data_IF_436145667680
#
_entry.id   IF_436145667680
#
_cell.length_a   1.000
_cell.length_b   1.000
_cell.length_c   1.000
_cell.angle_alpha   90.00
_cell.angle_beta   90.00
_cell.angle_gamma   90.00
#
_symmetry.space_group_name_H-M   'P 1'
#
loop_
_entity.id
_entity.type
_entity.pdbx_description
1 polymer ?
#
# COMPACT_ATOMS: atom_id res chain seq x y z
N UNK A 1 19.58 -8.03 37.52
CA UNK A 1 18.78 -7.88 36.69
C UNK A 1 19.13 -7.76 35.50
N UNK A 2 19.03 -8.69 34.35
CA UNK A 2 19.83 -8.46 33.02
C UNK A 2 18.39 -9.02 32.08
N UNK A 3 17.29 -8.27 31.85
CA UNK A 3 16.44 -8.97 30.75
C UNK A 3 16.58 -7.58 29.71
N UNK A 4 16.40 -8.18 28.68
CA UNK A 4 16.39 -7.25 27.30
C UNK A 4 18.02 -6.98 26.34
N UNK A 5 18.62 -7.17 26.15
CA UNK A 5 20.08 -7.18 25.18
C UNK A 5 19.84 -8.31 23.94
N UNK A 6 19.41 -9.50 24.69
CA UNK A 6 18.98 -10.90 23.76
C UNK A 6 18.29 -10.81 22.53
N UNK A 7 17.52 -10.25 22.33
CA UNK A 7 16.39 -10.08 21.46
C UNK A 7 17.18 -9.28 20.32
N UNK A 8 17.63 -8.55 20.57
CA UNK A 8 17.43 -7.14 19.72
C UNK A 8 18.23 -7.22 18.44
N UNK A 9 19.56 -8.04 18.37
CA UNK A 9 20.42 -8.62 17.48
C UNK A 9 19.72 -9.55 16.34
N UNK A 10 19.00 -10.18 16.88
CA UNK A 10 18.09 -11.12 16.22
C UNK A 10 16.74 -10.39 15.19
N UNK A 11 16.26 -9.73 15.60
CA UNK A 11 15.37 -8.41 15.52
C UNK A 11 16.01 -7.73 14.49
N UNK A 12 17.00 -6.82 14.80
CA UNK A 12 18.00 -6.05 13.85
C UNK A 12 18.38 -7.18 12.60
N UNK A 13 18.98 -7.87 12.71
CA UNK A 13 19.38 -8.72 11.82
C UNK A 13 18.41 -9.31 10.58
N UNK A 14 17.03 -9.56 11.11
CA UNK A 14 16.00 -9.91 10.38
C UNK A 14 15.38 -8.90 9.73
N UNK A 15 15.63 -7.31 10.03
CA UNK A 15 14.93 -6.53 9.15
C UNK A 15 15.96 -5.89 8.53
N UNK A 16 17.41 -6.42 8.87
CA UNK A 16 18.53 -5.75 7.50
C UNK A 16 18.49 -6.76 6.67
N UNK A 17 18.16 -8.07 6.45
CA UNK A 17 18.00 -9.24 5.53
C UNK A 17 16.96 -8.72 4.59
N UNK A 18 15.78 -8.36 5.53
CA UNK A 18 14.74 -8.31 4.80
C UNK A 18 14.55 -7.08 4.03
N UNK A 19 15.36 -5.64 4.43
CA UNK A 19 15.78 -4.90 3.56
C UNK A 19 17.21 -4.94 2.15
N UNK A 20 18.10 -5.98 2.90
CA UNK A 20 18.72 -6.35 1.86
C UNK A 20 18.16 -7.32 0.78
N UNK A 21 16.79 -7.64 1.00
CA UNK A 21 16.09 -8.74 -0.43
C UNK A 21 14.99 -8.09 -0.89
N UNK A 22 14.86 -6.89 -0.51
CA UNK A 22 14.12 -5.87 -1.25
C UNK A 22 14.96 -5.21 -2.06
N UNK A 23 16.31 -4.12 -1.43
CA UNK A 23 17.32 -3.59 -2.52
C UNK A 23 17.31 -4.34 -3.46
N UNK A 24 18.05 -5.75 -3.32
CA UNK A 24 18.41 -6.40 -3.97
C UNK A 24 17.77 -6.98 -5.39
N UNK A 25 16.35 -7.45 -4.63
CA UNK A 25 15.23 -7.29 -5.43
C UNK A 25 14.87 -6.36 -6.27
N UNK A 26 14.76 -4.63 -6.11
CA UNK A 26 14.89 -3.69 -6.83
C UNK A 26 15.71 -3.44 -8.00
N UNK A 27 17.05 -3.63 -7.24
CA UNK A 27 18.13 -3.29 -8.21
C UNK A 27 18.00 -4.51 -9.19
N UNK A 28 18.03 -5.40 -9.10
CA UNK A 28 17.27 -6.96 -10.22
C UNK A 28 16.67 -6.58 -11.14
N UNK A 29 15.89 -6.16 -10.52
CA UNK A 29 14.84 -5.73 -11.55
C UNK A 29 14.55 -4.12 -12.54
N UNK A 30 15.37 -3.45 -11.75
CA UNK A 30 15.78 -2.20 -12.73
C UNK A 30 16.94 -2.83 -13.65
N UNK A 31 17.53 -3.55 -13.69
CA UNK A 31 18.76 -4.18 -14.45
C UNK A 31 18.13 -5.13 -15.51
N UNK A 32 17.09 -6.03 -15.07
CA UNK A 32 16.57 -6.81 -16.12
C UNK A 32 15.00 -7.06 -15.84
N UNK A 33 14.23 -6.11 -16.35
CA UNK A 33 13.09 -6.28 -15.97
C UNK A 33 12.10 -7.34 -16.75
N UNK A 34 11.73 -7.97 -15.98
CA UNK A 34 10.93 -9.27 -16.43
C UNK A 34 10.11 -9.61 -17.29
N UNK A 35 9.86 -7.98 -18.28
CA UNK A 35 8.60 -7.68 -19.11
C UNK A 35 9.58 -7.42 -20.63
N UNK A 36 10.67 -6.53 -20.95
CA UNK A 36 11.33 -6.48 -21.83
C UNK A 36 11.51 -7.05 -22.92
N UNK A 37 11.47 -8.59 -22.72
CA UNK A 37 11.77 -9.55 -23.70
C UNK A 37 10.13 -9.59 -24.78
N UNK A 38 8.80 -9.02 -24.21
CA UNK A 38 8.07 -9.27 -25.26
C UNK A 38 7.56 -7.75 -25.74
N UNK A 39 7.32 -7.71 -27.05
CA UNK A 39 7.24 -6.64 -28.12
C UNK A 39 6.09 -5.74 -27.81
N UNK A 40 5.15 -6.01 -26.67
CA UNK A 40 3.43 -5.82 -26.69
C UNK A 40 3.04 -5.05 -25.01
N UNK A 41 3.88 -4.63 -24.65
CA UNK A 41 3.80 -3.61 -23.22
C UNK A 41 3.18 -2.53 -23.35
N UNK A 42 1.68 -2.30 -22.70
CA UNK A 42 1.50 -1.14 -22.56
C UNK A 42 1.75 -0.35 -21.18
N UNK A 43 3.08 0.58 -21.71
CA UNK A 43 3.32 1.51 -20.76
C UNK A 43 4.87 1.00 -20.81
N UNK A 44 5.12 0.78 -21.96
CA UNK A 44 6.92 1.03 -22.09
C UNK A 44 7.20 2.14 -22.38
N UNK A 45 6.67 2.92 -23.03
CA UNK A 45 6.99 4.61 -22.77
C UNK A 45 7.05 4.95 -21.93
N UNK A 46 6.29 5.39 -20.71
CA UNK A 46 6.16 5.99 -19.38
C UNK A 46 7.46 4.82 -18.91
N UNK A 47 7.99 3.54 -18.71
CA UNK A 47 8.58 3.34 -18.30
C UNK A 47 10.23 3.74 -18.70
N UNK A 48 10.32 3.78 -20.24
CA UNK A 48 11.33 4.21 -20.98
C UNK A 48 11.76 5.98 -20.86
N UNK A 49 10.71 6.84 -20.54
CA UNK A 49 10.97 8.11 -19.99
C UNK A 49 11.19 8.09 -18.74
N UNK A 50 11.09 6.86 -17.37
CA UNK A 50 11.78 7.55 -16.19
C UNK A 50 12.78 6.90 -15.83
N UNK A 51 13.67 6.31 -17.09
CA UNK A 51 14.86 5.44 -17.07
C UNK A 51 16.13 6.31 -16.05
N UNK A 52 16.22 7.72 -16.44
CA UNK A 52 17.52 8.26 -15.53
C UNK A 52 17.19 8.30 -14.32
N UNK A 53 16.17 8.69 -13.85
CA UNK A 53 15.52 8.23 -12.50
C UNK A 53 15.77 6.59 -11.90
N UNK A 54 15.37 5.75 -12.53
CA UNK A 54 15.66 4.37 -12.29
C UNK A 54 17.29 4.07 -12.49
N UNK A 55 18.17 4.80 -13.18
CA UNK A 55 19.45 4.66 -13.41
C UNK A 55 20.16 5.51 -11.81
N UNK A 56 19.60 6.68 -11.82
CA UNK A 56 20.06 7.02 -10.01
C UNK A 56 19.54 6.68 -9.11
N UNK A 57 18.36 5.43 -8.88
CA UNK A 57 18.44 4.52 -7.85
C UNK A 57 19.16 3.43 -8.03
N UNK A 58 19.11 3.07 -9.12
CA UNK A 58 19.95 1.67 -9.22
C UNK A 58 21.75 1.55 -8.69
N UNK A 59 21.86 3.04 -9.08
CA UNK A 59 23.37 3.57 -8.29
C UNK A 59 23.67 3.78 -6.88
N UNK A 60 22.24 4.58 -6.32
CA UNK A 60 21.87 4.87 -4.96
C UNK A 60 22.16 3.06 -3.89
N UNK A 61 21.32 1.94 -5.12
CA UNK A 61 21.24 0.68 -4.39
C UNK A 61 22.94 0.38 -4.16
N UNK A 62 23.40 0.12 -5.53
CA UNK A 62 24.71 -0.63 -5.40
C UNK A 62 25.45 0.26 -4.29
N UNK A 63 25.60 1.34 -4.00
CA UNK A 63 26.12 2.03 -3.19
C UNK A 63 25.68 1.73 -1.67
N UNK A 64 24.47 1.53 -1.08
CA UNK A 64 23.97 1.27 -0.08
C UNK A 64 24.08 -0.36 0.75
N UNK A 65 23.71 -1.48 -0.64
CA UNK A 65 24.30 -2.95 -0.79
C UNK A 65 25.37 -3.36 -0.15
N UNK A 66 26.84 -2.63 0.08
CA UNK A 66 27.49 -3.24 0.65
C UNK A 66 27.75 -2.78 2.28
N UNK A 67 27.22 -1.91 2.40
CA UNK A 67 26.68 -1.27 4.11
C UNK A 67 25.70 -2.26 4.71
N UNK A 68 24.91 -2.86 4.29
CA UNK A 68 23.67 -3.62 4.90
C UNK A 68 24.52 -5.02 5.06
N UNK A 69 24.85 -5.63 3.73
CA UNK A 69 25.64 -6.65 3.95
C UNK A 69 26.81 -6.28 5.35
N UNK A 70 27.62 -5.71 5.12
CA UNK A 70 28.41 -5.40 6.07
C UNK A 70 27.97 -5.47 7.59
N UNK A 71 26.97 -4.77 8.03
CA UNK A 71 26.26 -4.91 9.09
C UNK A 71 25.77 -5.86 9.04
N UNK A 72 25.03 -6.97 8.50
CA UNK A 72 24.66 -8.30 8.63
C UNK A 72 26.08 -9.19 9.16
N UNK A 73 26.83 -8.92 8.33
CA UNK A 73 28.07 -9.50 8.43
C UNK A 73 28.56 -9.70 10.34
N UNK A 74 28.47 -8.64 10.67
CA UNK A 74 29.09 -8.06 11.38
C UNK A 74 27.90 -9.19 13.34
N UNK A 75 27.01 -9.33 12.78
CA UNK A 75 26.54 -10.00 13.39
C UNK A 75 25.82 -11.57 13.49
N UNK A 76 26.28 -12.03 12.10
CA UNK A 76 26.08 -13.43 11.38
C UNK A 76 27.23 -13.48 10.62
N UNK A 77 28.52 -13.79 10.85
CA UNK A 77 29.49 -13.45 9.53
C UNK A 77 28.95 -15.12 8.65
N UNK A 78 28.86 -16.02 9.26
CA UNK A 78 28.21 -17.26 8.26
C UNK A 78 27.07 -17.05 7.01
N UNK A 79 26.13 -15.97 7.08
CA UNK A 79 25.45 -15.49 6.28
C UNK A 79 25.69 -14.82 4.60
N UNK A 80 25.55 -15.67 3.96
CA UNK A 80 25.95 -15.84 2.60
C UNK A 80 24.75 -14.29 1.92
N UNK A 81 25.27 -13.32 1.38
CA UNK A 81 24.39 -12.41 0.53
C UNK A 81 23.75 -13.08 -0.50
N UNK A 82 24.38 -14.09 -1.02
CA UNK A 82 23.94 -14.60 -3.05
C UNK A 82 22.96 -15.82 -2.88
N UNK A 83 22.80 -16.35 -1.69
CA UNK A 83 21.63 -17.17 -1.08
C UNK A 83 20.49 -16.65 -0.39
N UNK A 84 20.37 -15.84 -0.18
CA UNK A 84 19.45 -14.90 0.22
C UNK A 84 18.36 -14.97 -0.63
N UNK A 85 17.38 -14.95 -0.50
CA UNK A 85 15.80 -14.95 -1.36
C UNK A 85 15.51 -13.03 -2.07
N UNK A 86 15.93 -12.86 -2.80
CA UNK A 86 15.79 -11.61 -3.24
C UNK A 86 13.52 -11.23 -3.22
N UNK A 87 13.62 -10.11 -2.77
CA UNK A 87 11.73 -10.03 -2.29
C UNK A 87 11.92 -9.26 -3.94
N UNK A 88 11.05 -9.34 -4.92
CA UNK A 88 10.61 -8.66 -6.19
C UNK A 88 9.68 -7.46 -5.77
N UNK A 89 10.19 -6.73 -6.00
CA UNK A 89 9.26 -5.49 -5.74
C UNK A 89 8.06 -5.48 -6.42
N UNK A 90 6.90 -5.00 -5.50
CA UNK A 90 5.37 -5.04 -5.39
C UNK A 90 5.22 -3.50 -6.22
N UNK A 91 5.41 -3.77 -7.29
CA UNK A 91 4.98 -2.48 -8.36
C UNK A 91 3.88 -1.72 -7.91
N UNK A 92 3.76 -1.09 -7.09
CA UNK A 92 2.35 -0.14 -7.03
C UNK A 92 2.47 0.17 -8.73
N UNK A 93 1.10 -0.08 -9.22
CA UNK A 93 0.94 -0.25 -11.18
C UNK A 93 0.93 1.81 -11.00
N UNK A 94 0.84 2.06 -11.97
CA UNK A 94 0.96 3.70 -12.44
C UNK A 94 -0.65 3.57 -12.28
N UNK A 95 -1.71 2.91 -12.29
CA UNK A 95 -2.89 3.06 -12.03
C UNK A 95 -3.40 2.56 -10.47
N UNK A 96 -2.68 2.94 -9.49
CA UNK A 96 -2.43 2.50 -7.95
C UNK A 96 -2.70 3.65 -7.05
N UNK A 97 -3.44 4.34 -5.97
CA UNK A 97 -3.14 5.55 -5.07
C UNK A 97 -2.42 5.16 -4.18
N UNK A 98 -1.54 5.89 -3.79
CA UNK A 98 0.23 6.16 -3.36
C UNK A 98 -0.02 5.18 -2.00
N UNK A 99 -1.22 5.20 -0.97
CA UNK A 99 -1.06 4.52 -0.24
C UNK A 99 -1.76 3.44 -0.46
N UNK A 100 -2.29 2.96 -1.34
CA UNK A 100 -3.32 1.60 -1.89
C UNK A 100 -4.62 2.08 -1.76
N UNK A 101 -5.64 1.41 -2.05
CA UNK A 101 -6.74 1.68 -2.50
C UNK A 101 -7.41 1.13 -1.06
N UNK A 102 -7.35 0.34 0.02
CA UNK A 102 -7.71 0.83 1.48
C UNK A 102 -7.78 1.86 1.47
N UNK A 103 -6.68 2.30 2.37
CA UNK A 103 -6.23 3.73 2.50
C UNK A 103 -6.64 5.07 2.09
N UNK A 104 -6.94 4.85 0.94
CA UNK A 104 -7.18 5.75 -0.03
C UNK A 104 -9.31 5.92 0.11
N UNK A 105 -9.65 4.80 0.15
CA UNK A 105 -10.67 4.47 0.03
C UNK A 105 -11.49 5.04 2.01
N UNK A 106 -10.26 4.51 2.77
CA UNK A 106 -10.66 5.40 4.08
C UNK A 106 -10.33 6.95 4.23
N UNK A 107 -9.62 7.40 3.28
CA UNK A 107 -9.49 8.78 3.07
C UNK A 107 -10.72 9.69 2.48
N UNK A 108 -10.89 8.83 1.70
CA UNK A 108 -12.51 9.10 0.95
C UNK A 108 -13.34 9.57 1.98
N UNK A 109 -13.80 8.58 2.87
CA UNK A 109 -14.77 8.16 3.47
C UNK A 109 -14.58 8.98 4.58
N UNK A 110 -13.32 9.51 5.05
CA UNK A 110 -13.13 10.78 6.73
C UNK A 110 -13.74 11.80 5.80
N UNK A 111 -13.10 12.44 4.32
CA UNK A 111 -13.51 13.74 4.12
C UNK A 111 -15.04 13.39 3.13
N UNK A 112 -15.33 12.32 3.15
CA UNK A 112 -16.81 12.96 2.43
C UNK A 112 -17.96 12.99 3.73
N UNK A 113 -18.71 13.95 3.73
CA UNK A 113 -20.19 13.81 4.33
C UNK A 113 -21.03 12.31 4.65
N UNK A 114 -21.23 12.16 3.11
CA UNK A 114 -22.26 11.49 3.35
C UNK A 114 -21.80 9.82 3.09
N UNK A 115 -22.77 8.61 3.33
CA UNK A 115 -22.51 7.67 2.94
C UNK A 115 -22.40 7.47 1.49
N UNK A 116 -20.57 6.49 0.92
CA UNK A 116 -20.46 6.03 -0.03
C UNK A 116 -20.96 4.84 -0.63
N UNK A 117 -21.10 4.35 -2.00
CA UNK A 117 -20.92 3.16 -2.34
C UNK A 117 -19.09 2.81 -2.57
N UNK A 118 -18.42 1.74 -2.91
CA UNK A 118 -17.64 1.25 -3.31
C UNK A 118 -16.96 1.59 -4.87
N UNK A 119 -18.42 2.32 -5.30
CA UNK A 119 -18.14 2.74 -7.09
C UNK A 119 -17.94 4.49 -6.84
N UNK A 120 -18.51 4.88 -6.15
CA UNK A 120 -18.35 6.16 -5.51
C UNK A 120 -16.95 6.40 -5.32
N UNK A 121 -17.08 5.71 -4.43
CA UNK A 121 -15.60 5.86 -3.54
C UNK A 121 -14.12 5.94 -4.82
N UNK A 122 -14.07 4.79 -5.49
CA UNK A 122 -13.47 4.25 -6.61
C UNK A 122 -13.60 5.66 -7.50
N UNK A 123 -14.83 6.01 -8.29
CA UNK A 123 -14.59 7.62 -8.98
C UNK A 123 -13.41 8.38 -8.24
N UNK A 124 -13.88 9.36 -6.87
CA UNK A 124 -13.17 10.24 -6.37
C UNK A 124 -11.98 9.55 -5.95
N UNK A 125 -11.56 8.17 -5.49
CA UNK A 125 -9.92 7.98 -5.75
C UNK A 125 -9.23 8.29 -7.10
N UNK A 126 -9.93 7.61 -8.17
CA UNK A 126 -9.41 7.81 -9.54
C UNK A 126 -9.05 9.68 -9.36
N UNK A 127 -10.19 10.24 -9.46
CA UNK A 127 -9.82 11.56 -9.77
C UNK A 127 -9.26 12.07 -8.79
N UNK A 128 -8.71 12.24 -7.26
CA UNK A 128 -8.52 13.07 -5.95
C UNK A 128 -6.53 12.71 -7.28
N UNK A 129 -6.06 11.53 -7.71
CA UNK A 129 -5.20 10.65 -7.94
C UNK A 129 -4.56 10.38 -9.32
N UNK A 130 -5.20 11.61 -10.30
CA UNK A 130 -5.17 11.47 -11.35
C UNK A 130 -5.08 9.82 -11.85
N UNK A 131 -5.89 9.27 -11.68
CA UNK A 131 -5.32 7.68 -12.40
C UNK A 131 -6.19 7.93 -13.74
N UNK A 132 -5.66 7.12 -14.49
CA UNK A 132 -6.08 6.44 -15.59
C UNK A 132 -6.84 4.96 -15.29
N UNK A 133 -8.26 4.44 -14.84
CA UNK A 133 -8.77 2.87 -15.14
C UNK A 133 -10.16 3.12 -15.68
N UNK A 134 -9.70 2.82 -17.09
CA UNK A 134 -11.10 2.08 -17.69
C UNK A 134 -11.46 1.15 -17.00
N UNK A 135 -13.09 0.77 -17.35
CA UNK A 135 -13.95 -0.21 -16.81
C UNK A 135 -13.18 -1.65 -17.22
N UNK A 136 -12.12 -1.67 -17.33
CA UNK A 136 -11.31 -3.55 -17.64
C UNK A 136 -11.11 -3.96 -16.60
N UNK A 137 -9.92 -4.57 -16.48
CA UNK A 137 -9.49 -5.57 -15.38
C UNK A 137 -9.12 -4.55 -14.14
N UNK A 138 -8.36 -3.45 -14.33
CA UNK A 138 -7.79 -2.46 -13.51
C UNK A 138 -9.06 -2.31 -12.72
N UNK A 139 -9.82 -1.51 -13.20
CA UNK A 139 -11.56 -1.43 -12.49
C UNK A 139 -11.61 -2.25 -11.55
N UNK A 140 -12.06 -3.50 -11.97
CA UNK A 140 -12.89 -4.70 -11.20
C UNK A 140 -11.90 -4.94 -10.09
N UNK A 141 -10.12 -4.73 -10.32
CA UNK A 141 -9.52 -5.43 -9.54
C UNK A 141 -9.12 -4.39 -8.18
N UNK A 142 -9.57 -2.67 -8.53
CA UNK A 142 -9.57 -1.71 -7.64
C UNK A 142 -10.94 -1.91 -6.79
N UNK A 143 -12.07 -2.42 -7.34
CA UNK A 143 -13.16 -2.20 -6.90
C UNK A 143 -13.29 -3.36 -5.82
N UNK A 144 -12.64 -4.97 -6.50
CA UNK A 144 -12.81 -5.70 -5.16
C UNK A 144 -11.39 -4.98 -4.23
N UNK A 145 -10.68 -4.62 -4.04
CA UNK A 145 -9.57 -4.38 -3.24
C UNK A 145 -10.16 -3.57 -2.23
N UNK A 146 -10.83 -2.82 -3.06
CA UNK A 146 -11.76 -1.29 -1.87
C UNK A 146 -12.87 -2.01 -1.04
N UNK A 147 -13.56 -2.69 -1.74
CA UNK A 147 -14.87 -3.80 -0.83
C UNK A 147 -14.54 -4.86 0.13
N UNK A 148 -13.17 -5.58 -0.37
CA UNK A 148 -12.61 -6.33 0.54
C UNK A 148 -11.65 -6.24 1.39
N UNK A 149 -11.34 -4.56 1.40
CA UNK A 149 -10.63 -3.76 2.41
C UNK A 149 -12.00 -3.45 3.59
N UNK A 150 -13.11 -2.99 2.75
CA UNK A 150 -14.43 -1.98 3.71
C UNK A 150 -14.85 -3.48 4.45
N UNK A 151 -15.22 -4.94 4.02
CA UNK A 151 -15.70 -5.89 4.65
C UNK A 151 -14.69 -6.30 5.86
N UNK A 152 -13.78 -5.96 5.44
CA UNK A 152 -12.66 -6.43 6.68
C UNK A 152 -12.54 -5.78 7.97
N UNK A 153 -12.85 -4.06 7.94
CA UNK A 153 -12.59 -3.26 9.00
C UNK A 153 -14.31 -3.10 9.50
N UNK A 154 -14.32 -3.83 10.49
CA UNK A 154 -15.63 -4.86 11.48
C UNK A 154 -15.93 -3.16 12.70
N UNK A 155 -14.51 -3.02 12.75
CA UNK A 155 -15.14 -2.09 13.92
C UNK A 155 -15.06 -0.44 13.70
N UNK A 156 -14.71 0.08 12.72
CA UNK A 156 -14.56 1.38 12.49
C UNK A 156 -15.70 1.97 11.03
N UNK A 157 -16.43 0.83 10.47
CA UNK A 157 -17.19 1.39 9.77
C UNK A 157 -18.53 0.97 10.10
N UNK A 158 -19.61 1.47 9.34
CA UNK A 158 -20.82 0.91 9.63
C UNK A 158 -21.54 0.84 7.41
N UNK A 159 -22.24 -0.06 7.22
CA UNK A 159 -23.25 0.10 6.30
C UNK A 159 -24.82 -0.07 6.27
N UNK A 160 -25.48 0.59 5.26
CA UNK A 160 -26.51 0.50 5.42
C UNK A 160 -27.56 -0.56 4.68
N UNK A 161 -27.31 -1.29 4.90
CA UNK A 161 -27.64 -3.18 4.44
C UNK A 161 -28.32 -2.89 3.15
N UNK A 162 -27.80 -1.57 2.53
CA UNK A 162 -28.51 -1.53 0.73
C UNK A 162 -27.60 -2.32 0.05
N UNK A 163 -28.48 -2.49 -1.41
CA UNK A 163 -27.87 -3.36 -2.15
C UNK A 163 -27.59 -2.24 -3.57
N UNK A 164 -26.39 -1.72 -4.08
CA UNK A 164 -25.15 -1.60 -2.88
C UNK A 164 -24.91 -1.36 -1.60
N UNK A 165 -24.47 -2.10 -0.95
CA UNK A 165 -23.78 -1.57 0.14
C UNK A 165 -23.22 0.03 0.16
N UNK A 166 -24.01 0.71 1.14
CA UNK A 166 -23.43 2.39 1.21
C UNK A 166 -22.38 2.23 2.83
N UNK A 167 -21.54 2.63 2.38
CA UNK A 167 -20.82 2.63 3.59
C UNK A 167 -20.34 4.27 4.56
N UNK A 168 -20.18 3.96 5.43
CA UNK A 168 -19.87 5.39 6.79
C UNK A 168 -18.57 5.09 7.81
N UNK A 169 -18.52 6.33 8.57
CA UNK A 169 -17.52 5.95 9.27
C UNK A 169 -18.51 6.17 10.85
N UNK A 170 -18.11 4.96 11.58
CA UNK A 170 -19.30 4.31 12.70
C UNK A 170 -19.40 5.86 13.72
N UNK A 171 -18.32 6.53 13.82
CA UNK A 171 -18.17 7.79 14.51
C UNK A 171 -19.24 8.63 14.11
N UNK A 172 -19.43 9.17 13.37
CA UNK A 172 -20.92 9.92 12.32
C UNK A 172 -22.34 9.37 13.29
N UNK A 173 -22.44 8.04 13.72
CA UNK A 173 -23.54 7.61 13.70
C UNK A 173 -23.71 7.79 15.34
N UNK A 174 -22.58 8.42 16.11
CA UNK A 174 -22.41 8.75 17.61
C UNK A 174 -22.40 10.53 18.02
N UNK A 175 -22.88 10.94 16.86
CA UNK A 175 -22.81 12.14 16.85
C UNK A 175 -24.35 12.80 16.71
N UNK A 176 -25.39 11.99 15.93
CA UNK A 176 -26.27 11.97 15.03
C UNK A 176 -27.95 12.04 17.00
N UNK A 177 -27.41 10.74 17.86
CA UNK A 177 -27.93 10.18 19.02
C UNK A 177 -28.43 11.21 19.89
N UNK A 178 -27.14 12.19 20.02
CA UNK A 178 -26.99 13.33 21.15
C UNK A 178 -28.04 14.71 20.94
N UNK A 179 -28.93 14.74 19.98
CA UNK A 179 -29.88 15.90 19.91
C UNK A 179 -31.15 15.56 19.97
N UNK A 180 -31.94 14.07 20.39
CA UNK A 180 -33.44 14.30 20.28
C UNK A 180 -33.56 13.67 21.97
N UNK A 181 -33.25 14.86 22.45
CA UNK A 181 -33.51 14.67 24.12
C UNK A 181 -33.18 16.08 25.22
N UNK A 182 -34.31 17.18 24.69
CA UNK A 182 -34.76 17.85 25.28
C UNK A 182 -35.87 18.26 25.03
N UNK A 183 -36.94 18.44 25.54
CA UNK A 183 -38.50 18.39 25.30
C UNK A 183 -39.19 18.68 26.60
N UNK A 184 -38.90 18.77 27.37
CA UNK A 184 -39.61 18.66 28.85
C UNK A 184 -40.25 20.00 28.19
N UNK A 185 -41.74 20.33 28.90
CA UNK A 185 -42.99 21.12 29.51
C UNK A 185 -43.90 21.04 29.27
N UNK A 186 -45.02 21.46 29.62
CA UNK A 186 -46.45 21.53 30.01
C UNK A 186 -47.63 21.14 29.23
N UNK A 187 -48.57 20.54 30.17
CA UNK A 187 -49.72 20.74 30.35
C UNK A 187 -50.16 19.61 31.34
#
# INVERSE_FOLDING_TARGET
MALGRKNSGKQLTGHLKTLYARLGGELRWIENPPKLRQRKWRGGDAFAAQAGEREARAEEIRQALPHVIYVIQMFEPDWDPEQEKLIRPLRRGPNRPPHGWADAAFDILRDADDWLTVREMLDRIVERHDLSIDDGPAHVQAYGAINAALQRATHGLVNDGGQPPRWALRSRQSGDESVSGAGGDGS
#
